data_IF_714211584075
#
_entry.id   IF_714211584075
#
_cell.length_a   1.000
_cell.length_b   1.000
_cell.length_c   1.000
_cell.angle_alpha   90.00
_cell.angle_beta   90.00
_cell.angle_gamma   90.00
#
_symmetry.space_group_name_H-M   'P 1'
#
loop_
_entity.id
_entity.type
_entity.pdbx_description
1 polymer ?
#
# COMPACT_ATOMS: atom_id res chain seq x y z
N UNK A 1 9.02 7.16 10.64
CA UNK A 1 7.76 6.23 11.15
C UNK A 1 7.22 7.03 10.00
N UNK A 2 6.24 6.25 8.70
CA UNK A 2 5.67 6.48 7.65
C UNK A 2 4.09 7.68 8.21
N UNK A 3 3.90 8.65 7.67
CA UNK A 3 2.74 8.79 8.03
C UNK A 3 1.73 7.64 7.88
N UNK A 4 0.76 7.19 8.76
CA UNK A 4 -0.36 6.33 8.63
C UNK A 4 -1.50 7.32 8.66
N UNK A 5 -2.75 7.25 7.58
CA UNK A 5 -3.94 7.73 8.27
C UNK A 5 -4.54 7.15 9.17
N UNK A 6 -5.54 7.88 9.93
CA UNK A 6 -6.51 7.65 11.02
C UNK A 6 -6.93 6.14 10.54
N UNK A 7 -7.80 6.08 9.21
CA UNK A 7 -8.54 5.10 8.62
C UNK A 7 -7.40 3.80 8.62
N UNK A 8 -6.20 3.84 7.87
CA UNK A 8 -5.64 2.63 7.86
C UNK A 8 -5.02 2.21 9.26
N UNK A 9 -5.10 3.30 10.47
CA UNK A 9 -4.38 2.49 11.46
C UNK A 9 -5.61 1.67 12.03
N UNK A 10 -7.27 2.36 11.82
CA UNK A 10 -8.31 1.18 12.12
C UNK A 10 -8.31 -0.14 11.54
N UNK A 11 -7.69 0.07 9.98
CA UNK A 11 -8.01 -1.10 9.06
C UNK A 11 -6.89 -2.20 9.64
N UNK A 12 -5.89 -1.69 10.45
CA UNK A 12 -4.45 -2.56 10.92
C UNK A 12 -4.92 -3.15 12.04
N UNK A 13 -5.29 -2.32 12.93
CA UNK A 13 -5.96 -2.73 14.05
C UNK A 13 -7.30 -4.14 14.11
N UNK A 14 -8.50 -3.41 13.21
CA UNK A 14 -8.99 -5.00 12.62
C UNK A 14 -8.32 -5.39 12.07
N UNK A 15 -7.67 -5.78 11.31
CA UNK A 15 -6.70 -6.68 10.93
C UNK A 15 -6.15 -7.68 11.95
N UNK A 16 -5.49 -7.26 12.95
CA UNK A 16 -5.18 -8.00 13.75
C UNK A 16 -6.23 -8.60 14.80
N UNK A 17 -7.28 -8.23 14.80
CA UNK A 17 -8.49 -8.71 15.58
C UNK A 17 -8.83 -10.28 14.34
N UNK A 18 -9.64 -9.60 12.96
CA UNK A 18 -9.83 -10.65 12.18
C UNK A 18 -8.61 -12.05 12.71
N UNK A 19 -7.44 -11.52 12.43
CA UNK A 19 -6.90 -12.60 12.52
C UNK A 19 -6.89 -13.71 14.00
N UNK A 20 -6.73 -12.48 14.83
CA UNK A 20 -7.01 -13.49 16.04
C UNK A 20 -8.24 -14.66 16.21
N UNK A 21 -9.50 -13.88 15.37
CA UNK A 21 -10.69 -14.43 15.44
C UNK A 21 -10.37 -16.02 14.33
N UNK A 22 -9.81 -15.86 13.62
CA UNK A 22 -9.30 -16.78 12.56
C UNK A 22 -9.92 -16.85 11.45
N UNK A 23 -10.53 -15.30 11.39
CA UNK A 23 -11.71 -15.05 10.51
C UNK A 23 -10.83 -14.91 9.01
N UNK A 24 -9.22 -13.75 9.29
CA UNK A 24 -7.98 -13.81 8.43
C UNK A 24 -7.27 -14.98 8.32
N UNK A 25 -6.99 -16.08 7.31
CA UNK A 25 -6.28 -17.49 7.80
C UNK A 25 -4.58 -16.74 6.99
N UNK A 26 -5.05 -15.37 6.26
CA UNK A 26 -3.81 -15.54 5.22
C UNK A 26 -2.53 -15.62 5.96
N UNK A 27 -1.35 -16.46 5.21
CA UNK A 27 0.18 -16.36 5.90
C UNK A 27 0.68 -15.45 5.84
N UNK A 28 2.14 -15.57 6.82
CA UNK A 28 2.70 -13.94 7.32
C UNK A 28 1.94 -13.28 7.72
N UNK A 29 2.62 -11.54 8.13
CA UNK A 29 3.08 -10.81 8.84
C UNK A 29 1.47 -9.83 8.04
N UNK A 30 0.65 -9.31 9.01
CA UNK A 30 -0.79 -8.51 8.41
C UNK A 30 -0.12 -7.58 7.12
N UNK A 31 -0.89 -8.13 6.03
CA UNK A 31 -0.97 -7.29 4.74
C UNK A 31 0.20 -7.66 3.93
N UNK A 32 1.38 -8.72 3.70
CA UNK A 32 2.60 -9.33 3.93
C UNK A 32 1.98 -9.34 2.41
N UNK A 33 1.56 -10.59 2.47
CA UNK A 33 1.13 -11.46 0.73
C UNK A 33 0.55 -10.26 0.34
N UNK A 34 -0.41 -9.65 0.16
CA UNK A 34 -1.34 -8.03 -0.31
C UNK A 34 -0.17 -7.52 -0.81
N UNK A 35 0.67 -7.48 0.37
CA UNK A 35 1.83 -5.85 -0.23
C UNK A 35 2.54 -6.60 -1.40
N UNK A 36 2.47 -7.95 -1.49
CA UNK A 36 3.50 -8.56 -2.63
C UNK A 36 3.04 -8.85 -4.08
N UNK A 37 1.45 -9.32 -3.76
CA UNK A 37 0.41 -9.77 -4.94
C UNK A 37 0.39 -8.11 -5.67
N UNK A 38 0.12 -7.11 -5.08
CA UNK A 38 0.18 -5.13 -5.64
C UNK A 38 1.29 -5.28 -6.41
N UNK A 39 2.32 -5.04 -5.65
CA UNK A 39 3.75 -5.44 -6.55
C UNK A 39 3.96 -5.86 -7.72
N UNK A 40 3.56 -7.31 -7.43
CA UNK A 40 3.66 -8.25 -8.57
C UNK A 40 3.02 -7.94 -9.79
N UNK A 41 1.52 -8.51 -9.21
CA UNK A 41 0.72 -7.88 -9.93
C UNK A 41 0.84 -6.80 -11.71
N UNK A 42 1.18 -5.50 -10.43
CA UNK A 42 2.16 -4.24 -11.32
C UNK A 42 2.98 -4.45 -12.33
N UNK A 43 3.91 -5.44 -11.85
CA UNK A 43 4.59 -5.34 -12.75
C UNK A 43 4.69 -6.44 -13.74
N UNK A 44 4.12 -7.40 -13.68
CA UNK A 44 3.49 -8.49 -14.90
C UNK A 44 2.81 -7.81 -15.78
N UNK A 45 2.30 -6.87 -15.49
CA UNK A 45 1.11 -5.67 -16.34
C UNK A 45 2.51 -4.43 -16.88
N UNK A 46 3.84 -4.62 -16.55
CA UNK A 46 4.50 -3.68 -16.78
C UNK A 46 4.35 -2.28 -16.65
N UNK A 47 3.42 -1.81 -15.73
CA UNK A 47 3.18 -0.64 -15.24
C UNK A 47 4.31 0.41 -14.47
N UNK A 48 5.56 -0.29 -14.00
CA UNK A 48 6.02 -0.23 -13.38
C UNK A 48 7.21 -1.18 -13.47
N UNK A 49 8.49 -0.81 -13.47
CA UNK A 49 9.97 -1.16 -12.86
C UNK A 49 10.85 -1.23 -11.74
N UNK A 50 11.49 -2.37 -10.94
CA UNK A 50 12.28 -1.21 -10.18
C UNK A 50 13.87 -1.15 -11.27
N UNK A 51 14.21 0.08 -10.86
CA UNK A 51 15.45 0.76 -11.04
C UNK A 51 16.49 1.69 -9.96
N UNK A 52 17.14 1.39 -10.66
CA UNK A 52 18.61 1.61 -9.49
C UNK A 52 18.77 3.51 -10.02
N UNK A 53 18.64 4.16 -8.86
CA UNK A 53 19.04 5.89 -9.46
C UNK A 53 20.21 5.71 -9.34
N UNK A 54 20.36 6.29 -10.76
CA UNK A 54 21.78 6.86 -11.27
C UNK A 54 21.51 8.98 -11.31
N UNK A 55 22.43 9.55 -11.13
CA UNK A 55 22.38 10.79 -10.42
C UNK A 55 22.64 11.23 -12.03
N UNK A 56 23.12 10.79 -13.20
CA UNK A 56 23.24 11.00 -14.59
C UNK A 56 21.92 10.87 -15.52
N UNK A 57 21.09 9.76 -15.52
CA UNK A 57 20.69 9.58 -16.04
C UNK A 57 19.22 10.16 -15.44
N UNK A 58 18.73 10.58 -13.90
CA UNK A 58 17.96 11.04 -13.56
C UNK A 58 17.58 11.88 -12.88
N UNK A 59 18.60 12.93 -13.00
CA UNK A 59 18.96 13.95 -11.69
C UNK A 59 18.42 15.05 -12.51
N UNK A 60 18.10 15.25 -13.64
CA UNK A 60 16.71 16.02 -14.06
C UNK A 60 15.21 15.61 -14.02
N UNK A 61 14.95 14.70 -13.69
CA UNK A 61 13.87 13.71 -13.60
C UNK A 61 13.06 14.52 -12.03
N UNK A 62 12.02 14.48 -12.30
CA UNK A 62 11.25 14.35 -11.37
C UNK A 62 10.70 13.28 -10.31
N UNK A 63 11.48 13.31 -9.05
CA UNK A 63 11.07 11.64 -8.15
C UNK A 63 9.43 12.07 -7.50
N UNK A 64 8.37 11.43 -7.52
CA UNK A 64 7.31 11.20 -7.14
C UNK A 64 7.57 10.21 -5.68
N UNK A 65 6.75 10.98 -4.85
CA UNK A 65 6.53 10.01 -3.25
C UNK A 65 6.00 8.76 -3.96
N UNK A 66 5.90 7.39 -3.44
CA UNK A 66 4.87 6.61 -3.71
C UNK A 66 5.00 6.01 -2.45
N UNK A 67 3.66 5.27 -1.96
CA UNK A 67 3.69 4.49 -0.72
C UNK A 67 2.17 3.29 -0.93
N UNK A 68 2.50 2.18 -0.27
CA UNK A 68 1.57 1.47 0.01
C UNK A 68 0.20 1.55 0.85
N UNK A 69 -0.63 1.54 0.57
CA UNK A 69 -2.16 1.92 1.38
C UNK A 69 -2.57 0.55 1.78
N UNK A 70 -2.72 0.38 2.72
CA UNK A 70 -3.62 -1.54 3.37
C UNK A 70 -5.24 -0.16 3.71
N UNK A 71 -5.29 -1.73 3.55
CA UNK A 71 -7.25 -1.74 4.17
C UNK A 71 -7.86 -2.98 4.42
N UNK A 72 -8.61 -3.49 5.15
CA UNK A 72 -9.52 -4.52 5.33
C UNK A 72 -10.54 -4.14 4.16
N UNK A 73 -10.84 -5.03 3.66
CA UNK A 73 -12.44 -4.91 2.27
C UNK A 73 -13.13 -6.69 3.26
N UNK A 74 -14.13 -6.38 2.69
CA UNK A 74 -15.40 -7.07 2.84
C UNK A 74 -15.67 -7.17 4.59
N UNK A 75 -15.84 -5.80 5.06
CA UNK A 75 -15.58 -5.82 6.97
C UNK A 75 -17.39 -6.52 7.35
N UNK A 76 -18.32 -6.03 6.47
CA UNK A 76 -19.68 -6.73 6.61
C UNK A 76 -19.78 -8.15 5.79
N UNK A 77 -19.24 -8.83 5.81
CA UNK A 77 -19.31 -9.85 5.11
C UNK A 77 -18.20 -10.78 6.53
N UNK A 78 -18.85 -12.44 6.32
CA UNK A 78 -18.28 -13.58 6.45
C UNK A 78 -17.06 -13.56 6.34
N UNK A 79 -16.17 -13.72 5.12
CA UNK A 79 -14.90 -13.50 4.75
C UNK A 79 -14.38 -12.16 4.51
N UNK A 80 -14.02 -11.44 5.41
CA UNK A 80 -12.71 -10.23 5.23
C UNK A 80 -11.43 -10.53 4.49
N UNK A 81 -10.85 -9.28 3.89
CA UNK A 81 -9.76 -9.70 3.30
C UNK A 81 -8.73 -8.49 3.52
N UNK A 82 -7.46 -9.03 3.39
CA UNK A 82 -6.36 -8.03 3.59
C UNK A 82 -5.98 -7.33 2.21
N UNK A 83 -6.16 -6.21 1.36
CA UNK A 83 -6.00 -5.77 0.49
C UNK A 83 -5.24 -4.48 0.73
N UNK A 84 -3.94 -4.21 -0.48
CA UNK A 84 -2.98 -2.88 -0.57
C UNK A 84 -3.14 -2.46 -1.91
N UNK A 85 -2.61 -1.38 -1.96
CA UNK A 85 -2.84 -0.56 -2.86
C UNK A 85 -1.58 0.49 -3.26
N UNK A 86 -0.63 0.18 -4.72
CA UNK A 86 0.16 1.38 -4.23
C UNK A 86 -0.07 2.48 -5.15
N UNK A 87 0.20 3.75 -4.27
CA UNK A 87 -0.49 4.91 -4.22
C UNK A 87 0.84 5.88 -4.61
N UNK A 88 0.61 6.99 -6.00
CA UNK A 88 1.63 7.82 -5.83
C UNK A 88 1.51 9.03 -5.96
N UNK A 89 2.06 9.89 -5.91
CA UNK A 89 1.75 11.36 -5.66
C UNK A 89 1.43 12.16 -6.97
N UNK A 90 0.69 12.74 -7.31
CA UNK A 90 -0.13 13.58 -8.02
C UNK A 90 0.74 14.87 -8.62
N UNK A 91 1.31 14.87 -9.79
CA UNK A 91 1.50 16.42 -9.45
C UNK A 91 0.20 17.37 -9.55
N UNK A 92 0.86 18.74 -9.05
CA UNK A 92 -0.44 19.57 -8.81
C UNK A 92 -1.59 18.90 -8.08
N UNK A 93 -1.69 18.44 -6.87
CA UNK A 93 -2.34 18.09 -6.21
C UNK A 93 -2.14 18.74 -4.80
N UNK A 94 -2.40 20.18 -4.89
CA UNK A 94 -1.59 21.25 -3.42
C UNK A 94 -2.66 20.45 -2.46
N UNK A 95 -3.79 19.72 -2.17
CA UNK A 95 -4.85 19.44 -1.25
C UNK A 95 -4.28 17.91 -0.45
N UNK A 96 -3.50 17.42 -1.35
CA UNK A 96 -2.57 15.90 -0.96
C UNK A 96 -1.33 15.99 -0.31
N UNK A 97 -0.48 17.30 -0.39
CA UNK A 97 0.60 17.58 0.17
C UNK A 97 1.35 16.57 1.59
N UNK A 98 0.15 16.51 2.83
CA UNK A 98 0.36 15.94 3.72
C UNK A 98 -0.23 14.45 3.69
N UNK A 99 -0.72 14.15 2.52
CA UNK A 99 -1.41 12.54 2.91
C UNK A 99 -0.27 11.52 2.14
N UNK A 100 0.85 12.12 1.55
CA UNK A 100 2.19 11.21 1.24
C UNK A 100 3.15 12.06 1.92
N UNK A 101 3.30 12.80 3.13
CA UNK A 101 4.57 13.52 3.46
C UNK A 101 5.11 12.14 4.30
#
# INVERSE_FOLDING_TARGET
MAFMTAKEEADWQLCLHLRQEGRITTPGRPFELSDRTEIDALQAQDVFRFETYDPVTHGADRLFKSRLVREIKGKGTTTPYEKSRLVIQGHSDNGKQTILT
#
